data_IF_955489509130
#
_entry.id   IF_955489509130
#
_cell.length_a   1.000
_cell.length_b   1.000
_cell.length_c   1.000
_cell.angle_alpha   90.00
_cell.angle_beta   90.00
_cell.angle_gamma   90.00
#
_symmetry.space_group_name_H-M   'P 1'
#
loop_
_entity.id
_entity.type
_entity.pdbx_description
1 polymer ?
#
# COMPACT_ATOMS: atom_id res chain seq x y z
N UNK A 1 26.60 18.62 5.81
CA UNK A 1 24.85 18.87 5.57
C UNK A 1 24.24 19.04 6.87
N UNK A 2 23.00 20.06 7.04
CA UNK A 2 22.30 19.28 7.91
C UNK A 2 20.89 18.88 6.92
N UNK A 3 20.19 17.57 7.72
CA UNK A 3 19.85 16.55 6.84
C UNK A 3 18.27 17.53 7.26
N UNK A 4 17.77 18.12 8.07
CA UNK A 4 16.90 18.94 8.02
C UNK A 4 16.55 20.59 7.81
N UNK A 5 16.13 21.04 6.86
CA UNK A 5 15.79 22.16 6.51
C UNK A 5 15.01 23.07 6.50
N UNK A 6 14.50 23.60 6.80
CA UNK A 6 13.07 24.86 7.12
C UNK A 6 13.72 26.28 6.88
N UNK A 7 13.36 26.27 5.12
CA UNK A 7 13.31 27.31 4.61
C UNK A 7 12.30 28.50 4.76
N UNK A 8 11.25 27.91 4.72
CA UNK A 8 9.70 28.48 4.64
C UNK A 8 8.65 28.27 5.91
N UNK A 9 7.82 28.77 6.30
CA UNK A 9 6.65 28.47 7.12
C UNK A 9 6.20 26.96 6.60
N UNK A 10 4.94 26.54 7.19
CA UNK A 10 5.06 24.98 6.75
C UNK A 10 3.39 25.35 7.28
N UNK A 11 2.49 25.16 5.57
CA UNK A 11 2.77 24.96 4.69
C UNK A 11 3.67 26.48 3.98
N UNK A 12 4.88 26.42 2.89
CA UNK A 12 5.16 27.45 2.44
C UNK A 12 4.08 28.21 1.36
N UNK A 13 4.24 29.17 0.14
CA UNK A 13 3.13 29.92 -0.15
C UNK A 13 3.00 28.72 -1.52
N UNK A 14 3.73 27.70 -2.19
CA UNK A 14 3.59 26.98 -3.38
C UNK A 14 2.64 25.93 -2.72
N UNK A 15 3.10 25.03 -1.66
CA UNK A 15 2.21 24.31 -0.95
C UNK A 15 0.84 24.76 -0.93
N UNK A 16 0.67 25.92 -0.13
CA UNK A 16 -0.77 26.85 -0.13
C UNK A 16 -1.58 26.81 -1.19
N UNK A 17 -1.14 27.28 -2.58
CA UNK A 17 -1.71 27.45 -3.75
C UNK A 17 -1.64 25.88 -4.45
N UNK A 18 -0.85 24.71 -4.15
CA UNK A 18 -1.37 23.40 -4.78
C UNK A 18 -2.58 22.94 -3.95
N UNK A 19 -2.40 23.53 -2.67
CA UNK A 19 -3.51 22.98 -1.49
C UNK A 19 -5.03 23.52 -1.88
N UNK A 20 -5.36 24.54 -2.73
CA UNK A 20 -6.30 25.31 -3.14
C UNK A 20 -7.01 24.45 -4.42
N UNK A 21 -5.79 24.19 -5.05
CA UNK A 21 -5.78 23.26 -6.57
C UNK A 21 -6.52 22.44 -5.80
N UNK A 22 -6.08 21.34 -4.80
CA UNK A 22 -6.40 19.68 -4.25
C UNK A 22 -7.94 20.38 -4.17
N UNK A 23 -8.13 21.40 -3.21
CA UNK A 23 -10.00 21.28 -2.79
C UNK A 23 -10.61 21.45 -3.97
N UNK A 24 -10.32 22.24 -4.97
CA UNK A 24 -11.30 22.21 -5.83
C UNK A 24 -11.11 20.94 -7.22
N UNK A 25 -10.11 20.25 -6.71
CA UNK A 25 -9.91 19.20 -7.99
C UNK A 25 -10.26 17.69 -7.57
N UNK A 26 -10.10 17.50 -6.17
CA UNK A 26 -10.26 16.20 -5.40
C UNK A 26 -11.45 16.18 -4.68
N UNK A 27 -12.19 15.23 -3.98
CA UNK A 27 -13.24 15.25 -3.11
C UNK A 27 -12.38 14.68 -1.64
N UNK A 28 -13.28 15.54 -0.92
CA UNK A 28 -12.30 15.05 0.31
C UNK A 28 -12.17 14.13 0.98
N UNK A 29 -12.35 12.63 0.78
CA UNK A 29 -12.42 11.86 1.26
C UNK A 29 -10.68 11.11 1.08
N UNK A 30 -9.84 11.04 -0.04
CA UNK A 30 -8.46 11.26 0.19
C UNK A 30 -7.94 12.53 1.39
N UNK A 31 -7.82 12.20 2.47
CA UNK A 31 -7.10 13.07 3.68
C UNK A 31 -5.42 12.88 3.42
N UNK A 32 -4.95 13.97 4.00
CA UNK A 32 -3.47 14.41 3.97
C UNK A 32 -3.07 14.48 5.38
N UNK A 33 -1.73 13.57 5.50
CA UNK A 33 -1.14 13.80 6.77
C UNK A 33 -0.62 15.37 7.23
N UNK A 34 -0.09 15.93 6.05
CA UNK A 34 0.97 16.59 6.07
C UNK A 34 0.22 17.99 5.34
N UNK A 35 0.27 19.30 5.11
CA UNK A 35 0.11 20.14 4.32
C UNK A 35 1.08 20.50 3.37
N UNK A 36 1.91 20.09 3.38
CA UNK A 36 3.09 20.05 1.90
C UNK A 36 2.61 19.36 1.19
N UNK A 37 3.70 19.79 -0.14
CA UNK A 37 3.60 18.93 -1.62
C UNK A 37 5.46 18.49 -1.69
N UNK A 38 5.01 17.55 -2.15
CA UNK A 38 6.75 17.25 -2.60
C UNK A 38 6.89 17.81 -3.75
N UNK A 39 8.54 17.86 -3.91
CA UNK A 39 8.98 18.26 -4.86
C UNK A 39 10.21 17.37 -5.46
N UNK A 40 10.67 16.88 -4.65
CA UNK A 40 11.53 15.77 -4.76
C UNK A 40 11.86 14.35 -3.78
N UNK A 41 12.23 13.64 -3.77
CA UNK A 41 12.94 12.77 -2.25
C UNK A 41 13.96 11.84 -2.99
N UNK A 42 14.88 11.57 -2.24
CA UNK A 42 16.02 10.60 -1.67
C UNK A 42 16.22 9.78 -0.56
N UNK A 43 16.74 8.56 -1.07
CA UNK A 43 17.08 8.24 0.48
C UNK A 43 15.45 8.12 1.22
N UNK A 44 15.85 8.83 2.86
CA UNK A 44 14.98 8.90 3.53
C UNK A 44 14.73 10.87 3.78
N UNK A 45 15.01 11.29 2.14
CA UNK A 45 14.80 12.59 2.34
C UNK A 45 13.66 13.17 1.77
N UNK A 46 12.69 13.83 2.30
CA UNK A 46 11.30 14.36 1.20
C UNK A 46 12.30 16.30 0.98
N UNK A 47 12.00 16.36 0.19
CA UNK A 47 11.88 17.83 -0.07
C UNK A 47 10.78 18.24 -0.74
N UNK A 48 10.25 19.25 -0.33
CA UNK A 48 8.52 20.09 -0.96
C UNK A 48 9.11 21.04 -1.78
N UNK A 49 7.49 21.28 -2.30
CA UNK A 49 7.77 22.54 -3.62
C UNK A 49 8.32 23.86 -2.91
N UNK A 50 8.43 24.05 -1.27
CA UNK A 50 8.99 25.52 -1.00
C UNK A 50 10.52 25.31 -0.73
N UNK A 51 10.97 24.70 -1.10
CA UNK A 51 12.12 23.85 -1.12
C UNK A 51 13.15 23.81 0.86
N UNK A 52 11.81 23.70 1.59
CA UNK A 52 11.89 22.41 2.92
C UNK A 52 12.23 21.44 2.96
N UNK A 53 13.20 20.61 3.47
CA UNK A 53 13.83 18.98 3.63
C UNK A 53 13.58 18.73 5.37
N UNK A 54 13.11 17.84 4.85
CA UNK A 54 12.24 16.51 5.93
C UNK A 54 13.15 15.39 6.35
N UNK A 55 13.10 14.54 7.40
CA UNK A 55 13.25 13.23 7.33
C UNK A 55 12.23 12.28 7.03
N UNK A 56 11.84 11.65 6.16
CA UNK A 56 10.81 10.64 6.32
C UNK A 56 10.74 9.72 6.98
N UNK A 57 9.78 9.84 8.76
CA UNK A 57 9.73 8.76 9.29
C UNK A 57 8.30 7.47 8.99
N UNK A 58 7.59 8.15 7.68
CA UNK A 58 6.27 7.45 7.38
C UNK A 58 6.48 6.28 6.01
N UNK A 59 7.64 6.46 5.01
CA UNK A 59 8.33 5.42 4.55
C UNK A 59 7.51 5.17 3.82
N UNK A 60 6.38 5.80 3.29
CA UNK A 60 5.31 5.27 2.22
C UNK A 60 4.31 4.74 2.67
N UNK A 61 3.90 4.68 4.11
CA UNK A 61 3.44 3.62 5.13
C UNK A 61 4.23 2.20 4.91
N UNK A 62 4.99 2.01 5.47
CA UNK A 62 5.89 1.03 4.91
C UNK A 62 6.04 0.37 3.61
N UNK A 63 5.83 1.37 2.55
CA UNK A 63 6.33 0.71 1.38
C UNK A 63 7.63 0.85 0.61
N UNK A 64 8.54 2.14 1.49
CA UNK A 64 9.33 2.61 0.55
C UNK A 64 10.75 1.77 1.85
N UNK A 65 11.00 0.60 1.46
CA UNK A 65 11.54 0.02 2.22
C UNK A 65 13.21 0.43 1.26
N UNK A 66 13.36 0.70 0.51
CA UNK A 66 14.43 1.00 -0.35
C UNK A 66 14.89 2.24 -0.40
N UNK A 67 13.90 2.86 0.08
CA UNK A 67 14.08 4.71 -0.14
C UNK A 67 13.39 5.15 -1.02
N UNK A 68 13.56 6.17 -1.09
CA UNK A 68 12.73 7.20 -2.09
C UNK A 68 13.08 6.77 -3.69
N UNK A 69 14.46 6.54 -3.68
CA UNK A 69 14.62 6.46 -5.34
C UNK A 69 16.22 5.30 -5.30
N UNK A 70 15.58 4.00 -5.19
CA UNK A 70 16.75 3.71 -4.83
C UNK A 70 17.52 3.27 -6.46
N UNK A 71 18.60 3.74 -6.39
CA UNK A 71 19.37 3.39 -7.69
C UNK A 71 19.01 2.51 -8.85
N UNK A 72 19.38 1.28 -8.43
CA UNK A 72 18.87 -0.27 -8.43
C UNK A 72 17.67 -0.23 -8.92
N UNK A 73 16.62 -0.17 -8.41
CA UNK A 73 14.92 0.13 -8.67
C UNK A 73 14.90 0.73 -10.11
N UNK A 74 15.68 2.33 -10.10
CA UNK A 74 15.10 2.71 -11.15
C UNK A 74 15.69 2.09 -12.46
N UNK A 75 17.16 1.86 -12.30
CA UNK A 75 17.26 1.15 -13.36
C UNK A 75 16.64 -0.04 -14.11
N UNK A 76 16.09 -1.20 -13.11
CA UNK A 76 15.37 -1.91 -13.73
C UNK A 76 14.52 -1.72 -14.45
N UNK A 77 13.61 -0.27 -14.00
CA UNK A 77 12.43 -0.20 -14.28
C UNK A 77 12.74 0.58 -15.60
N UNK A 78 13.68 1.59 -15.75
CA UNK A 78 13.88 2.27 -17.44
C UNK A 78 14.18 0.85 -18.51
N UNK A 79 15.25 -0.24 -17.81
CA UNK A 79 15.68 -1.19 -19.08
C UNK A 79 14.02 -1.72 -19.43
N UNK A 80 13.24 -2.10 -18.03
CA UNK A 80 11.69 -2.81 -19.00
C UNK A 80 11.12 -1.57 -19.66
N UNK A 81 11.26 -0.58 -19.66
CA UNK A 81 10.09 0.53 -20.42
C UNK A 81 10.79 0.49 -21.70
N UNK A 82 11.79 -0.38 -22.08
CA UNK A 82 12.71 -0.22 -23.61
C UNK A 82 12.07 -1.27 -24.25
N UNK A 83 11.69 -2.38 -23.16
CA UNK A 83 10.93 -3.97 -24.01
C UNK A 83 9.48 -3.06 -24.52
N UNK A 84 8.65 -3.18 -22.92
CA UNK A 84 7.15 -3.01 -23.08
C UNK A 84 6.71 -2.66 -21.86
N UNK A 85 5.55 -2.06 -21.28
CA UNK A 85 5.25 -1.57 -20.26
C UNK A 85 3.88 -2.54 -19.55
N UNK A 86 3.06 -3.03 -20.86
CA UNK A 86 1.63 -4.27 -19.50
C UNK A 86 1.69 -4.80 -20.85
N UNK A 87 1.70 -6.53 -20.87
CA UNK A 87 0.77 -7.16 -22.01
C UNK A 87 -0.08 -7.91 -21.47
N UNK A 88 -0.47 -7.89 -20.10
CA UNK A 88 -1.56 -8.73 -19.40
C UNK A 88 -1.02 -10.45 -19.54
N UNK A 89 -0.52 -10.65 -18.15
CA UNK A 89 0.14 -11.94 -18.06
C UNK A 89 -0.99 -13.00 -18.53
N UNK A 90 -2.09 -12.77 -18.33
CA UNK A 90 -3.10 -14.03 -18.63
C UNK A 90 -3.27 -13.61 -19.83
N UNK A 91 -2.74 -12.67 -20.94
CA UNK A 91 -3.32 -13.18 -22.33
C UNK A 91 -1.68 -13.30 -23.16
N UNK A 92 -0.25 -12.78 -22.30
CA UNK A 92 0.55 -13.22 -23.37
C UNK A 92 1.90 -13.04 -21.84
N UNK A 93 1.97 -14.24 -21.30
CA UNK A 93 3.17 -14.44 -20.04
C UNK A 93 4.60 -13.68 -20.69
N UNK A 94 5.24 -13.54 -19.42
CA UNK A 94 6.34 -12.79 -19.38
C UNK A 94 7.17 -13.51 -17.87
N UNK A 95 8.76 -12.90 -18.75
CA UNK A 95 9.39 -13.72 -17.28
C UNK A 95 10.18 -13.50 -16.19
N UNK A 96 9.76 -11.81 -16.26
CA UNK A 96 9.07 -10.76 -15.03
C UNK A 96 8.46 -11.48 -13.97
N UNK A 97 7.17 -11.93 -13.86
CA UNK A 97 6.64 -12.13 -13.18
C UNK A 97 6.36 -13.48 -12.56
N UNK A 98 7.42 -14.46 -13.92
CA UNK A 98 7.46 -15.90 -13.16
C UNK A 98 9.24 -15.51 -12.26
N UNK A 99 9.76 -14.89 -12.24
CA UNK A 99 11.27 -14.66 -11.51
C UNK A 99 10.76 -14.10 -9.94
N UNK A 100 9.55 -13.24 -10.35
CA UNK A 100 8.95 -12.70 -8.82
C UNK A 100 8.34 -13.89 -8.03
N UNK A 101 7.43 -14.55 -8.82
CA UNK A 101 6.63 -15.79 -8.25
C UNK A 101 7.67 -17.00 -7.48
N UNK A 102 8.68 -17.05 -8.19
CA UNK A 102 10.03 -18.03 -7.92
C UNK A 102 11.00 -17.25 -7.05
N UNK A 103 10.76 -16.40 -6.72
CA UNK A 103 11.95 -15.10 -5.35
C UNK A 103 10.65 -15.65 -4.24
N UNK A 104 9.21 -15.27 -4.22
CA UNK A 104 8.39 -15.15 -3.54
C UNK A 104 7.84 -16.55 -3.33
N UNK A 105 7.80 -17.71 -3.77
CA UNK A 105 8.04 -18.94 -3.02
C UNK A 105 9.20 -19.67 -2.53
N UNK A 106 10.44 -18.79 -3.00
CA UNK A 106 11.81 -19.52 -1.78
C UNK A 106 11.51 -18.71 -0.47
N UNK A 107 11.23 -17.32 -0.80
CA UNK A 107 11.20 -16.31 0.37
C UNK A 107 10.05 -16.75 1.98
N UNK A 108 9.08 -17.28 1.15
CA UNK A 108 8.05 -17.69 2.09
C UNK A 108 8.50 -18.60 3.29
N UNK A 109 8.02 -18.78 4.48
CA UNK A 109 8.34 -19.91 5.20
C UNK A 109 8.05 -20.90 5.22
N UNK A 110 8.30 -22.06 5.42
CA UNK A 110 7.79 -23.53 5.37
C UNK A 110 9.20 -24.06 3.84
N UNK A 111 8.96 -25.44 4.00
CA UNK A 111 9.63 -26.66 3.25
C UNK A 111 8.77 -27.14 2.37
N UNK A 112 8.05 -26.58 1.60
CA UNK A 112 6.90 -27.43 1.21
C UNK A 112 6.79 -26.45 -0.60
N UNK A 113 5.88 -27.33 -1.58
CA UNK A 113 5.94 -26.75 -2.87
C UNK A 113 4.90 -25.41 -2.64
N UNK A 114 5.21 -24.28 -2.94
CA UNK A 114 4.69 -22.89 -3.21
C UNK A 114 4.13 -22.70 -4.97
N UNK A 115 3.10 -22.24 -4.68
CA UNK A 115 3.11 -21.17 -5.99
C UNK A 115 2.56 -19.42 -5.57
N UNK A 116 2.88 -18.41 -5.72
CA UNK A 116 2.36 -17.49 -6.43
C UNK A 116 1.79 -16.95 -7.20
N UNK A 117 0.49 -15.73 -7.49
CA UNK A 117 0.00 -15.09 -7.67
C UNK A 117 -0.07 -13.28 -7.45
N UNK A 118 0.33 -12.48 -8.51
CA UNK A 118 0.69 -11.47 -8.49
C UNK A 118 -0.33 -10.38 -8.84
N UNK A 119 -0.89 -9.59 -8.13
CA UNK A 119 -2.04 -8.47 -8.04
C UNK A 119 -1.27 -7.21 -7.67
N UNK A 120 -2.15 -6.02 -7.94
CA UNK A 120 -1.68 -4.91 -7.53
C UNK A 120 -2.07 -4.04 -6.10
N UNK A 121 -2.43 -4.13 -5.52
CA UNK A 121 -3.12 -3.74 -4.26
C UNK A 121 -3.06 -4.91 -2.76
N UNK A 122 -2.99 -4.33 -2.01
CA UNK A 122 -2.83 -5.26 -1.11
C UNK A 122 -4.08 -5.91 -0.25
N UNK A 123 -5.10 -4.75 -0.91
CA UNK A 123 -6.68 -5.47 -0.98
C UNK A 123 -6.72 -6.81 -1.73
N UNK A 124 -6.16 -6.47 -3.12
CA UNK A 124 -6.67 -7.83 -4.02
C UNK A 124 -5.82 -8.84 -3.87
N UNK A 125 -4.63 -8.65 -2.62
CA UNK A 125 -3.86 -10.08 -2.47
C UNK A 125 -5.12 -10.92 -1.35
N UNK A 126 -5.52 -10.20 -0.42
CA UNK A 126 -6.21 -10.82 0.65
C UNK A 126 -7.28 -11.03 0.10
N UNK A 127 -7.89 -10.20 -0.89
CA UNK A 127 -9.54 -10.88 -1.72
C UNK A 127 -9.03 -12.11 -2.71
N UNK A 128 -8.15 -12.27 -3.22
CA UNK A 128 -7.53 -13.58 -4.12
C UNK A 128 -7.02 -15.14 -3.06
N UNK A 129 -6.40 -14.85 -1.93
CA UNK A 129 -6.24 -15.77 -0.35
C UNK A 129 -7.64 -15.95 -0.10
N UNK A 130 -8.58 -14.95 0.28
CA UNK A 130 -9.86 -15.91 0.99
C UNK A 130 -10.63 -16.45 -0.39
N UNK A 131 -10.39 -16.01 -1.78
CA UNK A 131 -11.01 -17.01 -2.82
C UNK A 131 -10.21 -18.02 -2.82
N UNK A 132 -8.94 -18.79 -2.69
CA UNK A 132 -8.26 -20.00 -2.79
C UNK A 132 -8.52 -20.85 -2.06
N UNK A 133 -8.49 -19.79 -0.57
CA UNK A 133 -8.98 -20.64 0.39
C UNK A 133 -9.95 -21.51 0.49
N UNK A 134 -11.52 -20.20 0.55
CA UNK A 134 -12.70 -20.86 -0.04
C UNK A 134 -13.01 -21.70 -1.12
N UNK A 135 -12.14 -21.81 -2.16
CA UNK A 135 -12.29 -22.73 -3.44
C UNK A 135 -11.53 -24.13 -3.19
N UNK A 136 -10.36 -24.18 -1.87
CA UNK A 136 -9.64 -25.56 -1.94
C UNK A 136 -10.63 -25.82 -0.97
N UNK A 137 -11.07 -25.31 0.47
CA UNK A 137 -11.91 -25.86 1.31
C UNK A 137 -12.89 -26.10 1.24
N UNK A 138 -14.09 -25.34 0.53
CA UNK A 138 -15.39 -25.22 0.14
C UNK A 138 -16.04 -24.91 1.31
N UNK A 139 -15.73 -23.94 2.66
CA UNK A 139 -15.75 -23.24 3.55
C UNK A 139 -15.91 -21.93 2.98
N UNK A 140 -17.54 -21.21 3.42
CA UNK A 140 -17.86 -20.12 3.41
C UNK A 140 -17.59 -18.97 4.50
N UNK A 141 -17.00 -19.50 5.89
CA UNK A 141 -17.22 -18.46 6.69
C UNK A 141 -15.48 -18.29 7.26
N UNK A 142 -15.17 -17.27 7.09
CA UNK A 142 -14.01 -16.35 7.51
C UNK A 142 -13.30 -15.56 9.14
N UNK A 143 -12.54 -15.99 9.60
CA UNK A 143 -12.13 -15.41 10.99
C UNK A 143 -11.27 -14.38 10.61
N UNK A 144 -11.41 -12.96 11.14
CA UNK A 144 -10.99 -12.31 11.81
C UNK A 144 -10.32 -11.86 12.93
N UNK A 145 -9.71 -11.19 13.25
CA UNK A 145 -9.16 -10.54 14.36
C UNK A 145 -10.06 -9.07 14.65
N UNK A 146 -9.93 -8.53 16.08
CA UNK A 146 -10.25 -7.75 16.64
C UNK A 146 -8.67 -6.35 16.47
N UNK A 147 -8.83 -5.15 15.85
CA UNK A 147 -7.86 -4.93 15.71
C UNK A 147 -6.81 -4.61 14.06
N UNK A 148 -7.67 -5.76 13.39
CA UNK A 148 -7.16 -6.13 12.09
C UNK A 148 -7.38 -4.51 11.32
N UNK A 149 -6.86 -4.68 9.68
CA UNK A 149 -7.09 -3.82 8.92
C UNK A 149 -6.41 -4.31 7.95
N UNK A 150 -7.33 -4.73 6.98
CA UNK A 150 -7.17 -5.72 5.94
C UNK A 150 -7.42 -5.04 4.50
N UNK A 151 -7.68 -3.65 4.02
CA UNK A 151 -8.20 -3.13 2.94
C UNK A 151 -9.46 -2.17 3.27
N UNK A 152 -10.02 -1.53 2.33
CA UNK A 152 -10.88 -0.60 1.64
C UNK A 152 -11.97 -0.77 0.59
N UNK A 153 -11.56 -2.40 -0.02
CA UNK A 153 -13.18 -2.94 -0.87
C UNK A 153 -13.93 -3.73 0.26
N UNK A 154 -14.74 -3.90 -0.34
CA UNK A 154 -15.94 -4.44 -0.18
C UNK A 154 -15.55 -5.69 1.16
N UNK A 155 -15.21 -6.39 0.60
CA UNK A 155 -14.79 -7.75 1.78
C UNK A 155 -13.70 -7.55 2.84
N UNK A 156 -12.90 -6.28 2.03
CA UNK A 156 -11.45 -6.03 3.23
C UNK A 156 -11.83 -5.30 4.02
N UNK A 157 -12.75 -4.57 3.44
CA UNK A 157 -13.59 -3.63 5.10
C UNK A 157 -14.32 -4.33 6.29
N UNK A 158 -14.70 -5.68 5.69
CA UNK A 158 -15.73 -6.38 5.82
C UNK A 158 -15.03 -7.19 7.31
N UNK A 159 -13.78 -7.70 6.65
CA UNK A 159 -12.39 -8.05 7.63
C UNK A 159 -11.76 -7.06 8.66
N UNK A 160 -11.94 -5.87 8.15
CA UNK A 160 -11.65 -4.45 8.90
C UNK A 160 -12.11 -4.46 10.53
N UNK A 161 -11.10 -4.19 11.67
CA UNK A 161 -11.90 -3.83 12.40
C UNK A 161 -12.79 -2.64 12.68
N UNK A 162 -11.37 -1.65 12.79
CA UNK A 162 -11.84 -0.21 13.01
C UNK A 162 -12.67 0.50 12.00
N UNK A 163 -14.13 0.89 12.53
CA UNK A 163 -15.26 1.64 11.84
C UNK A 163 -14.94 3.12 11.23
N UNK A 164 -14.30 3.98 12.17
CA UNK A 164 -13.67 5.04 11.42
C UNK A 164 -12.20 5.18 11.27
N UNK A 165 -12.00 5.78 10.24
CA UNK A 165 -12.64 6.01 8.83
C UNK A 165 -13.22 5.13 7.72
N UNK A 166 -12.79 4.17 8.10
CA UNK A 166 -12.90 2.75 7.00
C UNK A 166 -13.83 2.16 6.71
N UNK A 167 -14.89 2.34 7.48
CA UNK A 167 -16.29 1.30 7.21
C UNK A 167 -17.43 2.10 7.31
N UNK A 168 -17.93 3.29 8.34
CA UNK A 168 -19.03 4.09 8.51
C UNK A 168 -19.35 5.03 7.10
N UNK A 169 -20.53 4.06 6.42
CA UNK A 169 -21.34 4.94 6.16
C UNK A 169 -20.91 3.74 4.60
N UNK A 170 -20.51 2.81 4.53
CA UNK A 170 -20.56 1.62 3.23
C UNK A 170 -20.87 0.50 3.47
N UNK A 171 -21.95 0.36 4.28
CA UNK A 171 -22.54 -0.62 5.04
C UNK A 171 -23.66 -0.74 3.14
N UNK A 172 -24.08 -2.38 3.40
CA UNK A 172 -23.87 -3.57 3.90
C UNK A 172 -22.92 -4.20 3.71
N UNK A 173 -21.85 -5.19 4.45
CA UNK A 173 -20.87 -5.83 4.42
C UNK A 173 -20.55 -7.13 3.78
N UNK A 174 -19.57 -7.72 2.93
CA UNK A 174 -19.99 -9.31 3.04
C UNK A 174 -19.80 -10.38 4.23
N UNK A 175 -21.17 -11.19 3.69
CA UNK A 175 -21.46 -12.08 4.76
C UNK A 175 -20.20 -12.85 4.92
N UNK A 176 -20.60 -13.49 6.15
CA UNK A 176 -19.97 -14.95 6.50
C UNK A 176 -18.34 -14.37 7.29
N UNK A 177 -18.51 -13.38 8.15
CA UNK A 177 -17.35 -12.80 8.57
C UNK A 177 -17.33 -12.75 9.52
N UNK A 178 -16.74 -13.25 10.74
CA UNK A 178 -16.67 -13.52 12.08
C UNK A 178 -15.43 -12.93 12.56
N UNK A 179 -15.44 -12.15 13.58
CA UNK A 179 -14.38 -11.80 14.29
C UNK A 179 -14.61 -11.21 15.90
N UNK A 180 -13.29 -12.02 16.91
CA UNK A 180 -12.62 -12.67 17.32
C UNK A 180 -11.27 -11.96 18.37
N UNK A 181 -11.35 -11.79 19.57
CA UNK A 181 -10.46 -10.79 20.22
C UNK A 181 -8.86 -11.73 19.63
N UNK A 182 -8.23 -10.23 19.36
CA UNK A 182 -6.86 -10.48 19.53
C UNK A 182 -6.31 -11.06 20.89
N UNK A 183 -5.22 -11.31 20.51
CA UNK A 183 -4.26 -11.18 21.42
C UNK A 183 -3.00 -10.12 22.32
N UNK A 184 -3.78 -9.00 22.79
CA UNK A 184 -3.20 -7.96 22.96
C UNK A 184 -2.79 -8.06 24.34
N UNK A 185 -1.09 -8.08 24.80
CA UNK A 185 -0.90 -8.33 25.90
C UNK A 185 -0.69 -7.28 27.05
N UNK A 186 -0.57 -5.99 26.72
CA UNK A 186 -0.72 -4.68 27.34
C UNK A 186 -1.83 -4.30 27.38
N UNK A 187 -3.07 -4.82 27.23
CA UNK A 187 -4.49 -4.37 27.58
C UNK A 187 -5.02 -5.97 28.28
N UNK A 188 -4.30 -6.96 28.46
CA UNK A 188 -5.18 -8.64 28.84
C UNK A 188 -4.98 -9.38 27.89
#
# INVERSE_FOLDING_TARGET
MKTIQIRTEIPGPQSRALMVRREAAIPRGPANATPIFAARAEGAILEDVDGNRYLDFAGGIGCLNAGHRSPRVLAAIREQLEKYLHLCFAVTPYEGYVAVAEKLNALAPGNFPKKSILVNSGAEAIENSIKIARAYTKRPAVICFEDAFHGRTLLTMSLTSKTHPYKAGFEPFASDIYRIPYAYPYRG
#
